data_IF_013294050284
#
_entry.id   IF_013294050284
#
_cell.length_a   1.000
_cell.length_b   1.000
_cell.length_c   1.000
_cell.angle_alpha   90.00
_cell.angle_beta   90.00
_cell.angle_gamma   90.00
#
_symmetry.space_group_name_H-M   'P 1'
#
loop_
_entity.id
_entity.type
_entity.pdbx_description
1 polymer ?
#
# COMPACT_ATOMS: atom_id res chain seq x y z
N UNK A 1 -36.84 24.57 -34.31
CA UNK A 1 -35.63 24.39 -32.98
C UNK A 1 -34.82 23.45 -34.00
N UNK A 2 -33.16 24.72 -33.81
CA UNK A 2 -32.28 24.64 -34.42
C UNK A 2 -31.20 23.28 -33.97
N UNK A 3 -30.69 22.24 -34.80
CA UNK A 3 -30.24 21.21 -34.31
C UNK A 3 -28.64 21.56 -33.61
N UNK A 4 -27.57 22.34 -34.05
CA UNK A 4 -26.83 23.19 -33.08
C UNK A 4 -27.29 23.55 -31.75
N UNK A 5 -28.93 23.86 -31.32
CA UNK A 5 -28.87 24.19 -30.46
C UNK A 5 -28.89 22.72 -29.24
N UNK A 6 -29.47 21.55 -29.81
CA UNK A 6 -29.34 20.43 -28.96
C UNK A 6 -28.06 19.86 -28.90
N UNK A 7 -27.39 20.06 -29.80
CA UNK A 7 -25.73 19.82 -29.41
C UNK A 7 -25.05 20.45 -28.64
N UNK A 8 -24.80 21.79 -28.44
CA UNK A 8 -24.38 22.76 -27.34
C UNK A 8 -25.14 22.06 -26.23
N UNK A 9 -26.32 21.86 -26.02
CA UNK A 9 -26.93 21.56 -24.77
C UNK A 9 -26.66 20.28 -23.89
N UNK A 10 -26.41 19.24 -25.17
CA UNK A 10 -25.76 18.06 -24.78
C UNK A 10 -24.43 18.27 -24.24
N UNK A 11 -23.22 19.30 -24.96
CA UNK A 11 -21.95 19.65 -24.35
C UNK A 11 -21.87 19.78 -23.12
N UNK A 12 -22.94 20.72 -22.59
CA UNK A 12 -22.82 21.45 -21.53
C UNK A 12 -23.34 20.98 -20.60
N UNK A 13 -24.37 19.51 -20.93
CA UNK A 13 -24.74 19.26 -20.04
C UNK A 13 -23.69 18.03 -19.49
N UNK A 14 -22.47 16.97 -20.67
CA UNK A 14 -21.43 16.40 -20.44
C UNK A 14 -20.54 17.05 -19.48
N UNK A 15 -20.40 18.41 -19.39
CA UNK A 15 -19.39 19.00 -19.33
C UNK A 15 -19.84 18.89 -17.85
N UNK A 16 -20.58 19.60 -17.04
CA UNK A 16 -21.67 19.81 -15.89
C UNK A 16 -21.41 18.60 -15.28
N UNK A 17 -21.88 17.47 -15.99
CA UNK A 17 -22.10 15.75 -15.21
C UNK A 17 -20.35 15.69 -14.58
N UNK A 18 -19.43 15.66 -15.95
CA UNK A 18 -18.25 15.61 -15.54
C UNK A 18 -17.38 16.31 -14.62
N UNK A 19 -17.61 17.29 -14.93
CA UNK A 19 -17.12 18.73 -13.56
C UNK A 19 -17.40 18.10 -12.69
N UNK A 20 -18.47 17.79 -12.30
CA UNK A 20 -19.22 17.40 -10.98
C UNK A 20 -18.42 16.20 -10.48
N UNK A 21 -18.43 15.16 -10.89
CA UNK A 21 -17.73 13.79 -11.32
C UNK A 21 -16.00 14.04 -10.55
N UNK A 22 -15.42 14.77 -11.42
CA UNK A 22 -14.06 15.20 -10.99
C UNK A 22 -13.96 16.46 -10.19
N UNK A 23 -14.60 17.17 -9.43
CA UNK A 23 -14.78 17.32 -8.16
C UNK A 23 -15.08 16.68 -7.20
N UNK A 24 -16.32 15.65 -7.28
CA UNK A 24 -16.02 15.28 -6.00
C UNK A 24 -15.03 14.05 -5.76
N UNK A 25 -14.57 13.49 -6.73
CA UNK A 25 -13.37 12.96 -6.50
C UNK A 25 -11.83 13.76 -6.31
N UNK A 26 -11.68 15.00 -6.71
CA UNK A 26 -10.94 15.81 -5.78
C UNK A 26 -10.79 16.30 -4.91
N UNK A 27 -11.75 17.11 -4.12
CA UNK A 27 -11.58 17.32 -2.79
C UNK A 27 -12.11 16.41 -1.66
N UNK A 28 -12.64 15.37 -1.85
CA UNK A 28 -12.75 13.98 -0.69
C UNK A 28 -11.12 13.32 -0.74
N UNK A 29 -10.12 12.88 -2.18
CA UNK A 29 -9.15 11.89 -1.98
C UNK A 29 -7.92 12.64 -1.28
N UNK A 30 -7.73 13.51 -0.97
CA UNK A 30 -6.65 14.38 -1.10
C UNK A 30 -5.79 14.04 0.11
N UNK A 31 -6.43 14.37 1.32
CA UNK A 31 -6.08 13.76 2.57
C UNK A 31 -6.07 12.21 2.98
N UNK A 32 -7.00 11.79 2.48
CA UNK A 32 -7.40 9.74 2.30
C UNK A 32 -6.06 9.14 2.26
N UNK A 33 -5.65 10.11 0.94
CA UNK A 33 -4.37 9.66 -0.03
C UNK A 33 -3.23 9.53 0.79
N UNK A 34 -3.08 10.61 1.16
CA UNK A 34 -2.31 10.81 2.26
C UNK A 34 -2.12 9.91 3.23
N UNK A 35 -2.75 9.94 3.88
CA UNK A 35 -3.09 8.95 5.53
C UNK A 35 -2.76 7.58 4.73
N UNK A 36 -3.32 7.13 3.79
CA UNK A 36 -3.42 5.70 3.66
C UNK A 36 -1.92 5.55 2.47
N UNK A 37 -0.94 5.89 2.23
CA UNK A 37 0.00 5.54 1.49
C UNK A 37 1.24 5.79 2.75
N UNK A 38 1.63 7.24 3.52
CA UNK A 38 2.48 7.03 4.60
C UNK A 38 1.29 6.29 5.84
N UNK A 39 1.75 5.16 5.77
CA UNK A 39 2.02 4.14 7.05
C UNK A 39 2.73 4.05 8.08
N UNK A 40 1.94 4.63 9.25
CA UNK A 40 3.11 4.51 10.55
C UNK A 40 2.27 3.30 11.63
N UNK A 41 2.68 3.61 12.95
CA UNK A 41 2.61 2.54 13.55
C UNK A 41 1.53 2.27 14.43
N UNK A 42 0.25 4.11 14.11
CA UNK A 42 -1.08 4.24 14.57
C UNK A 42 -1.79 3.51 13.96
N UNK A 43 -1.92 2.47 12.83
CA UNK A 43 -2.53 1.19 12.57
C UNK A 43 -2.56 0.03 13.41
N UNK A 44 -1.63 0.15 13.92
CA UNK A 44 -1.94 -1.00 15.11
C UNK A 44 -2.87 -0.48 16.53
N UNK A 45 -3.10 0.85 16.84
CA UNK A 45 -3.72 1.29 17.90
C UNK A 45 -5.05 1.52 17.69
N UNK A 46 -6.06 0.99 16.87
CA UNK A 46 -7.36 0.89 16.73
C UNK A 46 -7.58 -0.20 18.28
N UNK A 47 -8.53 0.27 18.65
CA UNK A 47 -9.14 -0.51 20.00
C UNK A 47 -9.75 -2.12 19.40
N UNK A 48 -10.32 -2.07 18.33
CA UNK A 48 -10.75 -3.20 17.85
C UNK A 48 -9.63 -4.18 17.08
N UNK A 49 -8.92 -3.65 16.76
CA UNK A 49 -7.32 -3.86 16.36
C UNK A 49 -6.98 -4.82 17.27
N UNK A 50 -6.58 -4.31 18.34
CA UNK A 50 -5.59 -4.33 19.30
C UNK A 50 -6.81 -5.87 19.99
N UNK A 51 -7.73 -5.64 20.15
CA UNK A 51 -8.70 -6.83 20.47
C UNK A 51 -8.82 -7.78 20.20
N UNK A 52 -8.85 -7.73 18.65
CA UNK A 52 -8.18 -8.92 17.38
C UNK A 52 -7.24 -9.40 17.95
N UNK A 53 -6.26 -9.29 17.62
CA UNK A 53 -4.83 -9.11 18.24
C UNK A 53 -3.95 -9.76 19.12
N UNK A 54 -4.53 -9.38 20.37
CA UNK A 54 -4.65 -9.62 21.53
C UNK A 54 -3.98 -8.91 22.16
N UNK A 55 -3.73 -8.07 23.88
CA UNK A 55 -2.77 -7.22 24.67
C UNK A 55 -2.28 -8.36 25.57
N UNK A 56 -2.90 -8.95 25.60
CA UNK A 56 -2.31 -10.33 26.74
C UNK A 56 -2.38 -11.96 26.08
N UNK A 57 -1.32 -12.30 26.77
CA UNK A 57 -1.10 -13.88 25.78
C UNK A 57 -2.53 -14.75 26.32
N UNK A 58 -3.74 -14.54 27.25
CA UNK A 58 -4.43 -15.01 27.15
C UNK A 58 -5.62 -14.74 26.34
N UNK A 59 -5.76 -13.81 25.57
CA UNK A 59 -6.63 -13.61 24.51
C UNK A 59 -6.35 -13.36 22.74
N UNK A 60 -7.61 -12.82 22.06
CA UNK A 60 -7.43 -12.56 20.48
C UNK A 60 -6.27 -13.83 19.70
N UNK A 61 -5.86 -13.43 18.98
CA UNK A 61 -5.03 -14.76 18.02
C UNK A 61 -3.69 -15.09 18.93
N UNK A 62 -2.92 -14.22 19.80
CA UNK A 62 -1.88 -14.43 20.30
C UNK A 62 -2.64 -16.14 21.43
N UNK A 63 -3.93 -16.40 22.02
CA UNK A 63 -3.91 -17.31 22.42
C UNK A 63 -4.21 -18.65 21.68
N UNK A 64 -4.44 -18.25 20.29
CA UNK A 64 -4.50 -19.12 19.17
C UNK A 64 -3.04 -20.06 19.25
N UNK A 65 -1.86 -18.40 18.82
CA UNK A 65 -0.59 -18.65 18.49
C UNK A 65 -0.31 -19.57 19.91
N UNK A 66 -0.36 -19.00 20.66
CA UNK A 66 0.52 -19.87 22.37
C UNK A 66 -0.18 -21.63 22.46
N UNK A 67 -1.69 -21.80 21.92
CA UNK A 67 -2.46 -23.00 21.83
C UNK A 67 -1.89 -23.99 20.94
N UNK A 68 -0.97 -23.02 19.56
CA UNK A 68 -0.17 -23.94 18.41
C UNK A 68 0.75 -23.87 18.47
N UNK A 69 1.53 -23.57 19.87
CA UNK A 69 2.57 -23.81 20.37
C UNK A 69 2.80 -25.23 20.90
N UNK A 70 1.74 -25.50 21.29
CA UNK A 70 1.90 -27.47 21.90
C UNK A 70 2.15 -27.95 20.97
N UNK A 71 0.70 -27.82 20.30
CA UNK A 71 0.59 -28.21 18.86
C UNK A 71 2.00 -28.86 18.34
N UNK A 72 2.99 -27.99 17.97
CA UNK A 72 4.27 -28.14 17.12
C UNK A 72 5.37 -28.93 18.32
N UNK A 73 5.31 -28.47 18.98
CA UNK A 73 5.70 -29.40 20.17
C UNK A 73 5.47 -30.82 19.99
N UNK A 74 4.21 -31.28 20.05
CA UNK A 74 3.34 -32.27 19.94
C UNK A 74 3.71 -33.01 18.49
N UNK A 75 3.53 -32.20 17.25
CA UNK A 75 4.58 -32.39 15.93
C UNK A 75 5.21 -32.79 15.92
N UNK A 76 7.01 -32.24 16.35
CA UNK A 76 7.70 -32.66 16.69
C UNK A 76 8.21 -34.10 17.46
N UNK A 77 7.69 -34.34 18.50
CA UNK A 77 7.26 -35.48 19.36
C UNK A 77 7.06 -36.69 18.31
N UNK A 78 6.10 -36.69 17.89
CA UNK A 78 5.43 -37.76 16.19
C UNK A 78 6.58 -38.01 15.58
N UNK A 79 7.14 -36.71 14.93
CA UNK A 79 8.06 -37.02 13.97
C UNK A 79 9.49 -37.74 14.42
N UNK A 80 9.99 -37.10 15.69
CA UNK A 80 10.48 -37.27 15.99
C UNK A 80 10.95 -39.30 16.31
N UNK A 81 10.05 -39.57 16.83
CA UNK A 81 9.31 -41.14 17.16
C UNK A 81 9.34 -42.04 16.01
N UNK A 82 8.89 -41.32 14.61
CA UNK A 82 8.65 -42.18 13.55
C UNK A 82 10.16 -42.02 12.45
N UNK A 83 10.76 -40.78 13.06
CA UNK A 83 12.25 -40.93 12.40
C UNK A 83 13.08 -41.65 13.32
N UNK A 84 12.93 -42.59 14.43
CA UNK A 84 13.43 -43.32 15.06
C UNK A 84 13.24 -44.71 13.89
N UNK A 85 12.12 -45.20 13.92
CA UNK A 85 11.85 -46.01 12.89
C UNK A 85 12.22 -45.92 11.64
N UNK A 86 12.37 -45.18 10.71
CA UNK A 86 12.83 -44.75 9.35
C UNK A 86 13.95 -44.14 9.18
N UNK A 87 14.84 -44.18 9.96
CA UNK A 87 16.49 -43.84 9.82
C UNK A 87 16.51 -42.59 9.24
N UNK A 88 15.46 -41.17 9.07
CA UNK A 88 15.03 -40.29 8.50
C UNK A 88 15.55 -39.86 9.47
N UNK A 89 16.68 -38.55 8.76
CA UNK A 89 17.59 -37.55 9.42
C UNK A 89 16.29 -36.73 10.30
N UNK A 90 16.55 -36.35 11.21
CA UNK A 90 15.61 -35.07 12.04
C UNK A 90 16.35 -34.65 12.86
N UNK A 91 15.98 -33.07 12.79
CA UNK A 91 17.01 -32.06 13.47
C UNK A 91 17.01 -32.68 14.93
N UNK A 92 17.82 -32.35 15.27
CA UNK A 92 18.26 -32.07 17.22
C UNK A 92 17.44 -31.84 18.27
N UNK A 93 16.79 -32.35 18.95
CA UNK A 93 16.06 -32.60 19.77
C UNK A 93 16.72 -30.69 20.70
N UNK A 94 17.97 -30.58 21.17
CA UNK A 94 18.20 -29.65 21.43
C UNK A 94 17.71 -28.34 21.09
N UNK A 95 18.71 -28.77 19.95
CA UNK A 95 18.33 -27.37 18.89
C UNK A 95 17.10 -26.74 18.36
N UNK A 96 15.96 -27.98 18.44
CA UNK A 96 14.70 -27.35 18.08
C UNK A 96 14.20 -26.79 19.41
N UNK A 97 14.10 -27.26 20.70
CA UNK A 97 13.68 -26.58 21.89
C UNK A 97 14.13 -25.20 21.97
N UNK A 98 15.27 -25.11 21.71
CA UNK A 98 15.78 -23.61 22.18
C UNK A 98 15.48 -22.79 21.02
N UNK A 99 15.17 -23.37 19.46
CA UNK A 99 14.78 -22.35 18.69
C UNK A 99 13.24 -22.49 18.98
N UNK A 100 12.09 -22.82 19.27
CA UNK A 100 10.90 -22.86 20.09
C UNK A 100 10.99 -21.82 21.32
N UNK A 101 11.14 -22.05 22.02
CA UNK A 101 11.48 -20.97 23.24
C UNK A 101 12.02 -19.67 22.45
N UNK A 102 12.71 -19.35 21.97
CA UNK A 102 12.94 -18.07 21.45
C UNK A 102 11.71 -17.48 20.50
N UNK A 103 11.38 -18.54 19.45
CA UNK A 103 9.91 -17.92 18.95
C UNK A 103 9.26 -17.97 19.64
N UNK A 104 9.16 -18.77 20.88
CA UNK A 104 7.45 -18.55 21.55
C UNK A 104 7.64 -16.67 22.73
N UNK A 105 8.92 -16.63 23.02
CA UNK A 105 8.86 -15.25 23.01
C UNK A 105 8.77 -14.17 22.26
N UNK A 106 9.52 -14.40 20.94
CA UNK A 106 9.18 -13.35 19.79
C UNK A 106 7.83 -13.32 19.42
N UNK A 107 7.24 -14.19 19.49
CA UNK A 107 5.57 -14.57 18.76
C UNK A 107 4.61 -13.55 20.41
N UNK A 108 4.97 -13.52 21.14
CA UNK A 108 4.32 -13.00 22.49
C UNK A 108 5.08 -11.54 22.32
N UNK A 109 6.16 -11.09 21.67
CA UNK A 109 6.69 -9.78 21.51
C UNK A 109 6.14 -9.35 20.09
N UNK A 110 5.29 -9.89 19.22
CA UNK A 110 5.02 -9.58 17.96
C UNK A 110 4.54 -8.38 17.46
N UNK A 111 3.47 -7.77 18.78
CA UNK A 111 2.92 -6.76 18.62
C UNK A 111 3.75 -5.42 18.45
N UNK A 112 4.47 -5.63 19.54
CA UNK A 112 5.73 -4.71 20.06
C UNK A 112 7.16 -4.84 18.43
N UNK A 113 7.27 -5.58 18.35
CA UNK A 113 7.97 -5.72 16.90
C UNK A 113 7.81 -5.53 15.70
N UNK A 114 6.61 -5.22 15.17
CA UNK A 114 5.72 -4.88 14.46
C UNK A 114 5.89 -3.76 14.65
N UNK A 115 5.23 -2.79 15.47
CA UNK A 115 5.17 -1.64 15.79
C UNK A 115 6.90 -0.58 15.68
N UNK A 116 7.89 -1.04 15.97
CA UNK A 116 8.69 -0.38 15.73
C UNK A 116 9.16 -0.76 14.11
N UNK A 117 9.07 -2.12 13.78
CA UNK A 117 9.28 -2.45 12.09
C UNK A 117 8.76 -1.07 11.26
N UNK A 118 7.02 -0.89 11.61
CA UNK A 118 6.37 -0.20 10.94
C UNK A 118 6.95 1.69 10.54
N UNK A 119 7.66 2.18 12.24
CA UNK A 119 7.84 2.70 12.78
C UNK A 119 9.22 3.54 12.10
N UNK A 120 10.23 2.09 11.69
CA UNK A 120 11.47 2.62 11.38
C UNK A 120 11.02 3.08 9.43
N UNK A 121 10.15 2.14 8.57
CA UNK A 121 9.76 2.33 7.81
C UNK A 121 9.29 4.04 6.88
N UNK A 122 8.22 4.02 8.58
CA UNK A 122 7.77 5.69 8.72
C UNK A 122 8.51 6.61 9.10
N UNK A 123 9.55 6.77 9.51
CA UNK A 123 11.11 7.30 9.88
C UNK A 123 11.53 7.72 8.57
N UNK A 124 11.71 6.39 7.99
CA UNK A 124 12.61 6.89 6.43
C UNK A 124 12.02 7.39 5.45
N UNK A 125 10.36 7.53 5.36
CA UNK A 125 9.75 8.21 5.03
C UNK A 125 9.89 9.23 5.45
N UNK A 126 9.62 10.15 6.21
CA UNK A 126 9.21 11.33 6.85
C UNK A 126 10.69 12.19 6.39
N UNK A 127 11.95 11.62 6.91
CA UNK A 127 13.41 12.04 6.61
C UNK A 127 13.25 12.23 4.67
N UNK A 128 12.73 11.51 4.33
CA UNK A 128 12.86 12.15 2.59
C UNK A 128 11.93 13.03 2.31
N UNK A 129 10.66 13.32 3.26
CA UNK A 129 9.83 14.35 2.75
C UNK A 129 10.50 15.37 3.55
N UNK A 130 10.93 15.14 4.67
CA UNK A 130 11.28 16.53 5.24
C UNK A 130 12.88 17.50 4.60
N UNK A 131 13.23 15.99 3.80
CA UNK A 131 14.27 16.75 3.04
C UNK A 131 14.41 17.39 1.98
N UNK A 132 13.04 17.24 1.09
CA UNK A 132 12.69 17.50 -0.03
C UNK A 132 11.94 19.31 0.34
N UNK A 133 10.86 18.79 1.67
CA UNK A 133 10.25 20.37 2.44
C UNK A 133 11.54 21.51 2.63
N UNK A 134 12.90 21.22 2.77
CA UNK A 134 13.94 22.05 3.03
C UNK A 134 14.40 22.52 1.98
N UNK A 135 14.04 21.93 1.03
CA UNK A 135 14.66 21.98 -0.72
C UNK A 135 13.69 22.73 -1.44
N UNK A 136 12.29 22.53 -1.45
CA UNK A 136 11.00 23.35 -2.08
C UNK A 136 10.55 23.85 -1.54
N UNK A 137 10.64 24.55 -0.32
CA UNK A 137 9.69 25.51 0.90
C UNK A 137 8.32 25.12 0.56
N UNK A 138 7.89 23.10 0.76
CA UNK A 138 6.67 22.91 0.18
C UNK A 138 6.23 21.40 1.11
N UNK A 139 5.48 21.44 1.49
CA UNK A 139 5.37 19.90 1.86
C UNK A 139 4.64 18.91 0.98
N UNK A 140 5.58 17.83 0.52
CA UNK A 140 5.66 16.83 0.27
C UNK A 140 4.81 15.85 0.30
N UNK A 141 3.92 16.32 0.22
CA UNK A 141 2.66 15.43 -0.30
C UNK A 141 1.56 15.07 -1.30
N UNK A 142 0.61 14.23 -1.01
CA UNK A 142 0.11 14.16 -2.47
C UNK A 142 -1.22 14.86 -2.52
N UNK A 143 -1.70 15.45 -1.19
CA UNK A 143 -2.50 17.05 -1.06
C UNK A 143 -1.86 18.19 -2.24
N UNK A 144 -0.59 18.52 -1.70
CA UNK A 144 -0.02 20.12 -2.16
C UNK A 144 0.00 19.46 -3.82
N UNK A 145 0.80 18.35 -4.17
CA UNK A 145 1.19 17.72 -5.59
C UNK A 145 -0.48 18.27 -6.32
N UNK A 146 -1.33 17.78 -5.80
CA UNK A 146 -2.56 17.92 -6.54
C UNK A 146 -2.95 19.40 -6.81
N UNK A 147 -2.87 20.24 -5.43
CA UNK A 147 -3.18 21.66 -5.89
C UNK A 147 -2.31 22.13 -6.51
N UNK A 148 -1.20 22.00 -6.80
CA UNK A 148 -0.36 22.15 -7.68
C UNK A 148 -0.03 22.32 -9.03
N UNK A 149 -0.96 20.47 -8.80
CA UNK A 149 -1.52 20.19 -10.57
C UNK A 149 -2.60 21.39 -11.05
N UNK A 150 -3.49 21.26 -10.15
CA UNK A 150 -4.70 22.03 -10.58
C UNK A 150 -4.57 23.57 -10.70
N UNK A 151 -3.95 24.21 -9.91
CA UNK A 151 -3.69 25.26 -9.83
C UNK A 151 -2.30 25.84 -11.33
N UNK A 152 -2.31 24.83 -11.77
CA UNK A 152 -0.82 25.18 -13.20
C UNK A 152 -2.04 24.51 -14.39
N UNK A 153 -2.77 23.44 -14.33
CA UNK A 153 -4.13 22.80 -15.24
C UNK A 153 -5.55 23.88 -14.94
N UNK A 154 -5.30 24.79 -14.26
CA UNK A 154 -7.24 25.61 -14.09
C UNK A 154 -6.81 26.22 -15.10
N UNK A 155 -6.90 26.68 -16.94
CA UNK A 155 -7.29 27.44 -17.90
C UNK A 155 -8.65 27.70 -17.60
N UNK A 156 -8.81 29.00 -16.65
CA UNK A 156 -9.96 29.32 -16.47
C UNK A 156 -11.45 28.79 -16.06
N UNK A 157 -11.84 29.48 -14.94
CA UNK A 157 -13.05 28.91 -14.15
C UNK A 157 -14.39 29.53 -14.78
N UNK A 158 -15.12 28.85 -15.51
CA UNK A 158 -16.58 28.52 -15.76
C UNK A 158 -16.86 27.43 -15.93
N UNK A 159 -16.41 26.64 -17.16
CA UNK A 159 -16.86 25.42 -17.57
C UNK A 159 -15.89 24.47 -17.74
N UNK A 160 -15.38 23.35 -16.64
CA UNK A 160 -14.50 22.23 -17.77
C UNK A 160 -14.89 22.04 -19.03
N UNK A 161 -14.34 22.29 -20.23
CA UNK A 161 -14.62 21.92 -21.53
C UNK A 161 -13.54 20.72 -21.53
N UNK A 162 -14.23 18.95 -21.11
CA UNK A 162 -13.98 18.34 -21.12
C UNK A 162 -13.21 17.91 -22.36
N UNK A 163 -13.67 18.04 -23.37
CA UNK A 163 -13.13 17.70 -24.78
C UNK A 163 -11.78 18.96 -25.40
N UNK A 164 -11.57 19.79 -24.63
CA UNK A 164 -9.91 20.24 -24.88
C UNK A 164 -9.18 18.96 -24.29
N UNK A 165 -8.10 19.97 -25.02
CA UNK A 165 -6.72 19.07 -24.19
C UNK A 165 -6.40 18.95 -23.09
N UNK A 166 -6.59 20.02 -22.45
CA UNK A 166 -6.99 19.98 -20.66
C UNK A 166 -7.98 19.54 -20.02
N UNK A 167 -9.37 19.70 -20.63
CA UNK A 167 -10.14 18.47 -20.00
C UNK A 167 -9.54 17.33 -19.86
N UNK A 168 -9.26 16.91 -20.99
CA UNK A 168 -8.70 15.24 -21.33
C UNK A 168 -7.57 15.01 -20.28
N UNK A 169 -6.61 16.18 -19.97
CA UNK A 169 -5.24 15.76 -18.92
C UNK A 169 -5.90 15.99 -17.82
N UNK A 170 -6.87 16.77 -17.52
CA UNK A 170 -7.55 16.82 -16.22
C UNK A 170 -8.68 15.47 -15.52
N UNK A 171 -9.18 15.00 -16.77
CA UNK A 171 -9.93 13.72 -16.69
C UNK A 171 -9.15 12.57 -16.55
N UNK A 172 -7.45 12.35 -17.02
CA UNK A 172 -6.77 11.47 -16.74
C UNK A 172 -5.90 11.48 -15.61
N UNK A 173 -6.28 12.66 -15.37
CA UNK A 173 -5.34 13.00 -13.89
C UNK A 173 -6.19 12.38 -12.70
N UNK A 174 -7.41 13.11 -12.89
CA UNK A 174 -8.51 12.73 -11.42
C UNK A 174 -9.32 11.20 -11.43
N UNK A 175 -8.73 10.32 -12.53
CA UNK A 175 -8.90 8.88 -12.64
C UNK A 175 -7.56 8.14 -12.01
N UNK A 176 -6.73 8.91 -12.62
CA UNK A 176 -5.10 7.92 -12.39
C UNK A 176 -4.89 7.99 -10.51
N UNK A 177 -5.17 9.25 -9.82
CA UNK A 177 -5.54 9.60 -8.81
C UNK A 177 -6.91 8.60 -7.73
N UNK A 178 -7.55 8.20 -8.88
CA UNK A 178 -8.67 7.70 -7.82
C UNK A 178 -8.10 6.01 -7.92
N UNK A 179 -7.30 5.47 -9.12
CA UNK A 179 -7.05 4.32 -8.75
C UNK A 179 -5.72 3.94 -8.29
N UNK A 180 -4.86 5.30 -7.54
CA UNK A 180 -3.77 5.00 -6.58
C UNK A 180 -4.66 5.24 -5.31
N UNK A 181 -5.74 5.48 -5.16
CA UNK A 181 -6.38 5.70 -3.81
C UNK A 181 -6.30 4.26 -3.87
N UNK A 182 -7.45 3.40 -4.42
CA UNK A 182 -8.07 2.20 -4.56
C UNK A 182 -6.48 1.27 -4.19
N UNK A 183 -5.08 1.77 -4.73
CA UNK A 183 -4.38 0.03 -4.90
C UNK A 183 -3.89 0.27 -3.75
N UNK A 184 -3.56 1.62 -3.10
CA UNK A 184 -3.17 1.87 -1.69
C UNK A 184 -4.12 1.78 -0.58
N UNK A 185 -5.05 1.91 -0.69
CA UNK A 185 -6.15 1.45 0.23
C UNK A 185 -6.43 -0.16 0.42
N UNK A 186 -6.36 -1.02 -0.64
CA UNK A 186 -5.61 -2.48 -0.52
C UNK A 186 -4.32 -2.57 0.03
N UNK A 187 -3.39 -2.07 -0.70
CA UNK A 187 -2.05 -2.18 0.55
C UNK A 187 -2.17 -1.71 1.74
N UNK A 188 -3.09 -0.91 2.12
CA UNK A 188 -3.11 -0.90 3.70
C UNK A 188 -3.89 -1.98 4.55
N UNK A 189 -4.81 -2.31 4.00
CA UNK A 189 -5.63 -3.71 4.19
C UNK A 189 -4.78 -4.76 4.53
N UNK A 190 -3.42 -4.86 3.63
CA UNK A 190 -2.71 -6.44 3.36
C UNK A 190 -2.14 -5.98 4.38
N UNK A 191 -1.40 -4.76 4.98
CA UNK A 191 -0.08 -4.77 5.95
C UNK A 191 -1.43 -4.96 7.32
N UNK A 192 -2.38 -4.78 7.20
CA UNK A 192 -3.43 -5.36 8.70
C UNK A 192 -3.23 -6.90 8.68
N UNK A 193 -4.05 -7.35 7.40
CA UNK A 193 -3.54 -8.98 7.56
C UNK A 193 -2.26 -9.38 7.93
N UNK A 194 -1.36 -9.06 7.27
CA UNK A 194 0.06 -9.81 7.68
C UNK A 194 0.58 -9.43 9.04
N UNK A 195 0.26 -7.91 9.71
CA UNK A 195 0.50 -7.71 10.84
C UNK A 195 -0.59 -9.64 11.79
N UNK A 196 -1.99 -8.96 11.31
CA UNK A 196 -2.28 -10.56 12.69
C UNK A 196 -1.82 -11.79 11.91
N UNK A 197 -1.01 -11.82 10.89
CA UNK A 197 -0.79 -13.12 11.03
C UNK A 197 0.88 -13.47 11.37
N UNK A 198 1.39 -12.23 11.86
CA UNK A 198 2.84 -12.31 12.50
C UNK A 198 2.78 -13.75 13.28
N UNK A 199 1.93 -13.61 14.35
CA UNK A 199 2.61 -14.52 15.51
C UNK A 199 2.72 -15.95 15.18
N UNK A 200 1.52 -16.51 14.19
CA UNK A 200 1.41 -17.26 13.55
C UNK A 200 2.73 -17.21 12.28
N UNK A 201 3.35 -16.55 11.53
CA UNK A 201 4.67 -16.53 11.04
C UNK A 201 5.95 -16.95 11.97
N UNK A 202 5.85 -16.18 12.78
CA UNK A 202 6.98 -16.37 13.94
C UNK A 202 7.06 -17.77 14.38
N UNK A 203 5.96 -17.99 14.94
CA UNK A 203 5.69 -19.74 14.82
C UNK A 203 6.14 -20.87 14.47
N UNK A 204 6.07 -20.56 12.67
CA UNK A 204 6.33 -21.59 11.68
C UNK A 204 7.86 -21.42 11.25
N UNK A 205 8.75 -20.50 12.26
CA UNK A 205 10.02 -20.61 11.58
C UNK A 205 10.53 -21.58 12.66
N UNK A 206 10.01 -22.22 13.62
CA UNK A 206 10.79 -23.02 15.13
C UNK A 206 10.91 -24.43 14.32
N UNK A 207 10.05 -25.07 12.94
CA UNK A 207 10.18 -26.07 12.29
C UNK A 207 11.28 -25.90 11.24
N UNK A 208 11.93 -26.64 10.65
CA UNK A 208 12.53 -26.45 9.00
C UNK A 208 11.38 -26.99 8.35
N UNK A 209 10.95 -27.48 8.26
CA UNK A 209 9.77 -27.84 7.39
C UNK A 209 8.54 -26.82 6.70
N UNK A 210 8.31 -26.14 8.35
CA UNK A 210 7.64 -24.86 7.59
C UNK A 210 7.95 -23.32 7.90
N UNK A 211 9.54 -23.67 7.80
CA UNK A 211 9.85 -21.95 7.60
C UNK A 211 10.50 -21.52 6.38
N UNK A 212 9.78 -21.69 5.23
CA UNK A 212 9.28 -21.74 3.97
C UNK A 212 8.25 -20.34 4.28
N UNK A 213 7.48 -20.35 4.89
CA UNK A 213 6.01 -19.65 5.21
C UNK A 213 6.81 -18.24 6.19
N UNK A 214 7.14 -18.26 7.31
CA UNK A 214 8.21 -17.00 7.63
C UNK A 214 8.90 -16.51 6.76
N UNK A 215 9.68 -16.91 6.00
CA UNK A 215 10.48 -16.08 4.78
C UNK A 215 9.84 -15.33 4.17
N UNK A 216 8.64 -16.17 3.20
CA UNK A 216 7.53 -15.23 2.07
C UNK A 216 6.99 -14.64 3.40
N UNK A 217 6.33 -14.74 4.34
CA UNK A 217 5.58 -13.54 5.31
C UNK A 217 6.91 -12.83 5.52
N UNK A 218 7.95 -12.12 5.67
CA UNK A 218 8.88 -11.61 5.58
C UNK A 218 8.97 -10.41 4.93
N UNK A 219 8.99 -11.65 3.65
CA UNK A 219 9.34 -10.71 2.59
C UNK A 219 8.51 -10.02 1.71
N UNK A 220 7.16 -10.34 2.09
CA UNK A 220 5.75 -9.88 1.58
C UNK A 220 5.63 -8.64 2.53
N UNK A 221 5.69 -8.40 3.49
CA UNK A 221 5.29 -7.40 4.18
C UNK A 221 6.82 -6.17 4.49
N UNK A 222 7.78 -6.73 4.39
CA UNK A 222 8.98 -5.81 3.46
C UNK A 222 8.56 -5.05 2.18
N UNK A 223 7.87 -5.63 1.72
CA UNK A 223 7.88 -5.47 0.33
C UNK A 223 6.57 -4.39 -0.05
N UNK A 224 5.60 -4.93 0.90
CA UNK A 224 4.56 -3.70 1.18
C UNK A 224 5.47 -2.31 1.78
N UNK A 225 5.80 -2.60 2.48
CA UNK A 225 6.15 -1.27 3.11
C UNK A 225 7.15 -0.77 2.23
N UNK A 226 8.11 -1.42 1.61
CA UNK A 226 9.26 -0.88 0.52
C UNK A 226 8.07 0.23 -0.40
N UNK A 227 7.32 -0.26 -0.82
CA UNK A 227 6.37 0.75 -1.69
C UNK A 227 6.76 2.07 -0.96
N UNK A 228 6.47 2.83 0.12
CA UNK A 228 5.99 4.15 0.68
C UNK A 228 7.29 4.97 0.58
N UNK A 229 8.34 4.13 0.53
CA UNK A 229 9.83 5.07 0.22
C UNK A 229 9.87 4.99 -0.77
N UNK A 230 9.68 3.94 -2.47
CA UNK A 230 9.76 4.46 -3.69
C UNK A 230 8.55 5.88 -3.76
N UNK A 231 7.86 5.46 -3.02
CA UNK A 231 6.84 7.02 -3.43
C UNK A 231 7.07 7.99 -3.13
N UNK A 232 7.48 8.31 -2.21
CA UNK A 232 8.35 9.41 -1.40
C UNK A 232 9.48 9.91 -2.41
N UNK A 233 10.60 9.06 -2.89
CA UNK A 233 11.42 9.67 -3.98
C UNK A 233 10.72 9.90 -5.48
N UNK A 234 9.56 8.89 -6.04
CA UNK A 234 8.71 9.76 -6.85
C UNK A 234 8.36 11.35 -6.93
N UNK A 235 7.74 11.78 -5.60
CA UNK A 235 7.13 12.25 -5.39
C UNK A 235 8.50 13.63 -4.96
N UNK A 236 9.44 13.57 -4.45
CA UNK A 236 10.71 14.53 -4.54
C UNK A 236 11.09 14.82 -5.67
N UNK A 237 10.98 13.75 -6.44
CA UNK A 237 11.48 13.98 -7.88
C UNK A 237 10.51 14.99 -8.88
N UNK A 238 9.15 14.45 -8.84
CA UNK A 238 8.37 15.20 -9.41
C UNK A 238 8.34 16.91 -9.01
N UNK A 239 8.27 17.01 -7.55
CA UNK A 239 8.43 18.70 -6.88
C UNK A 239 9.84 19.24 -7.25
N UNK A 240 10.66 18.55 -7.80
CA UNK A 240 11.89 19.20 -8.09
C UNK A 240 12.03 19.76 -9.19
N UNK A 241 11.13 19.41 -10.40
CA UNK A 241 10.83 19.54 -11.75
C UNK A 241 10.18 21.60 -11.38
N UNK A 242 11.38 22.18 -12.33
CA UNK A 242 10.64 23.96 -11.99
C UNK A 242 10.05 23.96 -13.13
N UNK A 243 8.37 24.52 -13.02
CA UNK A 243 7.17 24.70 -13.97
C UNK A 243 6.95 25.98 -13.91
N UNK A 244 7.83 26.71 -14.48
CA UNK A 244 7.21 28.24 -14.71
C UNK A 244 6.74 28.43 -16.07
N UNK A 245 6.64 27.56 -17.04
CA UNK A 245 6.27 27.74 -18.03
C UNK A 245 4.70 26.57 -18.35
N UNK A 246 3.70 26.74 -18.82
CA UNK A 246 2.43 26.48 -19.13
C UNK A 246 2.71 25.63 -20.23
N UNK A 247 3.94 24.99 -20.58
CA UNK A 247 4.66 23.91 -21.28
C UNK A 247 3.70 22.89 -21.72
N UNK A 248 3.14 22.30 -22.59
CA UNK A 248 2.49 21.33 -23.13
C UNK A 248 3.36 20.02 -22.01
N UNK A 249 4.41 19.93 -22.73
CA UNK A 249 5.56 19.21 -22.40
C UNK A 249 5.37 18.72 -20.76
N UNK A 250 5.53 19.97 -20.04
CA UNK A 250 5.54 19.75 -18.34
C UNK A 250 3.98 19.14 -17.96
N UNK A 251 3.19 19.09 -18.48
CA UNK A 251 1.95 18.62 -18.29
C UNK A 251 1.57 17.12 -18.64
N UNK A 252 1.99 16.73 -19.53
CA UNK A 252 2.68 15.17 -19.77
C UNK A 252 3.22 14.54 -18.81
N UNK A 253 4.59 15.35 -18.09
CA UNK A 253 5.31 15.07 -17.50
C UNK A 253 4.67 14.86 -16.27
N UNK A 254 3.23 15.48 -15.48
CA UNK A 254 2.57 14.99 -14.62
C UNK A 254 1.69 13.91 -14.78
N UNK A 255 1.46 13.90 -15.88
CA UNK A 255 0.53 12.53 -16.16
C UNK A 255 1.56 11.34 -16.19
N UNK A 256 3.00 11.67 -16.64
CA UNK A 256 3.79 10.71 -16.56
C UNK A 256 4.11 10.18 -15.04
N UNK A 257 4.32 11.18 -13.94
CA UNK A 257 4.37 11.30 -12.91
C UNK A 257 3.76 10.51 -11.86
N UNK A 258 2.20 10.69 -12.25
CA UNK A 258 1.56 9.88 -11.59
C UNK A 258 1.29 7.90 -12.44
N UNK A 259 1.14 7.82 -13.79
CA UNK A 259 1.71 6.65 -13.64
C UNK A 259 2.48 6.02 -13.24
N UNK A 260 3.99 7.10 -13.04
CA UNK A 260 4.56 6.32 -12.23
C UNK A 260 4.62 6.02 -10.84
N UNK A 261 3.96 6.58 -10.11
CA UNK A 261 3.31 6.55 -8.93
C UNK A 261 2.74 5.19 -8.98
N UNK A 262 1.47 5.10 -10.12
CA UNK A 262 0.22 3.69 -10.43
C UNK A 262 1.56 2.62 -10.24
N UNK A 263 2.61 2.38 -11.50
CA UNK A 263 3.45 1.47 -11.46
C UNK A 263 4.38 1.43 -10.08
N UNK A 264 4.71 2.76 -9.25
CA UNK A 264 5.32 2.72 -8.00
C UNK A 264 5.53 0.57 -7.37
N UNK A 265 4.03 0.11 -7.16
CA UNK A 265 3.58 -1.38 -6.75
C UNK A 265 4.23 -2.76 -7.72
N UNK A 266 4.56 -2.11 -8.85
CA UNK A 266 4.80 -3.04 -10.07
C UNK A 266 6.53 -3.29 -9.63
N UNK A 267 6.97 -1.93 -9.40
CA UNK A 267 8.49 -1.77 -9.55
C UNK A 267 9.11 -2.30 -7.89
N UNK A 268 8.53 -1.91 -6.96
CA UNK A 268 8.39 -2.58 -5.68
C UNK A 268 8.76 -4.46 -5.68
N UNK A 269 7.83 -4.98 -6.26
CA UNK A 269 7.62 -6.30 -6.41
C UNK A 269 8.23 -7.07 -7.58
N UNK A 270 9.12 -6.18 -8.62
CA UNK A 270 9.86 -6.63 -8.89
C UNK A 270 10.96 -6.61 -8.73
N UNK A 271 11.79 -5.59 -7.74
CA UNK A 271 12.92 -5.50 -7.10
C UNK A 271 12.97 -6.54 -5.64
N UNK A 272 12.00 -6.46 -5.04
CA UNK A 272 12.12 -7.43 -3.87
C UNK A 272 11.30 -8.58 -4.04
N UNK A 273 10.34 -8.82 -4.92
CA UNK A 273 9.35 -9.40 -4.43
C UNK A 273 8.49 -9.51 -3.88
N UNK A 274 6.97 -9.74 -4.05
CA UNK A 274 6.31 -9.37 -3.21
C UNK A 274 4.84 -9.77 -3.88
N UNK A 275 3.20 -9.85 -2.86
CA UNK A 275 1.85 -9.91 -3.71
C UNK A 275 1.69 -8.71 -4.53
N UNK A 276 0.93 -8.30 -5.64
CA UNK A 276 0.37 -7.79 -6.27
C UNK A 276 -0.52 -6.78 -5.08
N UNK A 277 -0.44 -5.44 -4.91
CA UNK A 277 -1.63 -4.86 -4.75
C UNK A 277 -2.33 -3.64 -6.03
N UNK A 278 -1.95 -4.29 -7.26
CA UNK A 278 -1.96 -3.90 -8.59
C UNK A 278 -3.49 -4.38 -8.82
N UNK A 279 -4.77 -3.55 -8.92
CA UNK A 279 -5.73 -3.43 -9.34
C UNK A 279 -5.91 -3.07 -11.05
N UNK A 280 -5.72 -4.24 -11.58
CA UNK A 280 -6.07 -4.43 -13.18
C UNK A 280 -7.47 -4.48 -13.18
N UNK A 281 -7.90 -2.96 -13.37
CA UNK A 281 -9.23 -2.83 -14.30
C UNK A 281 -9.39 -3.58 -15.40
N UNK A 282 -9.40 -4.52 -15.68
CA UNK A 282 -9.73 -5.27 -16.57
C UNK A 282 -11.29 -5.23 -17.24
N UNK A 283 -10.83 -4.62 -17.87
CA UNK A 283 -11.63 -4.00 -19.30
C UNK A 283 -11.53 -5.24 -20.00
N UNK A 284 -11.04 -6.28 -20.06
CA UNK A 284 -10.90 -7.17 -21.07
C UNK A 284 -12.42 -7.95 -21.21
N UNK A 285 -13.09 -7.66 -20.31
CA UNK A 285 -14.99 -8.29 -20.44
C UNK A 285 -16.10 -7.13 -21.15
N UNK A 286 -15.90 -6.05 -21.20
CA UNK A 286 -16.93 -5.08 -22.20
C UNK A 286 -16.90 -5.40 -24.17
N UNK A 287 -15.44 -5.63 -24.33
CA UNK A 287 -15.45 -6.90 -25.67
C UNK A 287 -16.08 -7.87 -25.94
N UNK A 288 -16.37 -8.89 -24.57
CA UNK A 288 -17.65 -9.56 -25.00
C UNK A 288 -19.20 -9.73 -24.70
N UNK A 289 -19.55 -8.50 -24.72
CA UNK A 289 -20.96 -7.75 -24.74
C UNK A 289 -21.22 -8.22 -26.91
N UNK A 290 -21.27 -9.63 -27.35
CA UNK A 290 -21.98 -9.54 -28.58
C UNK A 290 -23.69 -9.19 -27.86
#
# INVERSE_FOLDING_TARGET
>A
MNENNITQIIIDTINTILGNLFSSIDNNLYSILDDITFINSDILKDKNFENIFGTSTSNGILLIANSLLLGFLLYFAIKYLISHFTFSNVEQPHSFLIKLIICGICMNFSYFLLTYFLDIFSNITLAIRNLGETLFNKEICFSELILTINSNISVNTTSVDVFSLDGLIKSILSFSLLNLVFSYSFRYILIKVFVLIAPFAILSNSLNSSSWFFKSWIKNLFSLLFIQIIVSIILLILFSMNFSSGNLAIKFIYVGGLFALIKANSFVRDLVGGVSTTISQNVHNFSKIK
#
